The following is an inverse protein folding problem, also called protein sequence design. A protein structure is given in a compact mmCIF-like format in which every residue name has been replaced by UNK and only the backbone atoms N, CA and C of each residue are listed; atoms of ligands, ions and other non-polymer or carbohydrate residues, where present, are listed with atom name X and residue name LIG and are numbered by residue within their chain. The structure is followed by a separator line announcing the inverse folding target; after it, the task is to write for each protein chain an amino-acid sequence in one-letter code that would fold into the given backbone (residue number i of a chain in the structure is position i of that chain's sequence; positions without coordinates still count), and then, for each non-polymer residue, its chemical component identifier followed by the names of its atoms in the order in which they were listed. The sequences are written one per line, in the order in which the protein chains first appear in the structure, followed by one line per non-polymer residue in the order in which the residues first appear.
data_IF_356596071594
#
_entry.id   IF_356596071594
#
_cell.length_a   1.000
_cell.length_b   1.000
_cell.length_c   1.000
_cell.angle_alpha   90.00
_cell.angle_beta   90.00
_cell.angle_gamma   90.00
#
_symmetry.space_group_name_H-M   'P 1'
#
loop_
_entity.id
_entity.type
_entity.pdbx_description
1 polymer ?
#
# COMPACT_ATOMS: atom_id res chain seq x y z
N UNK A 1 -16.11 9.17 14.36
CA UNK A 1 -15.76 10.69 14.22
C UNK A 1 -14.97 11.40 15.19
N UNK A 2 -14.34 12.01 15.75
CA UNK A 2 -13.90 12.28 16.66
C UNK A 2 -14.51 12.38 18.02
N UNK A 3 -15.67 12.33 18.24
CA UNK A 3 -16.66 12.02 19.47
C UNK A 3 -16.83 10.70 19.67
N UNK A 4 -16.56 9.77 18.53
CA UNK A 4 -17.25 8.23 19.17
C UNK A 4 -18.09 8.06 18.04
N UNK A 5 -19.14 9.20 17.45
CA UNK A 5 -20.44 8.69 16.48
C UNK A 5 -19.62 8.19 15.30
N UNK A 6 -20.80 7.40 14.60
CA UNK A 6 -20.43 6.46 13.13
C UNK A 6 -20.54 7.74 12.24
N UNK A 7 -19.83 7.47 11.49
CA UNK A 7 -19.61 8.23 10.61
C UNK A 7 -20.61 8.12 9.49
N UNK A 8 -21.78 8.76 8.88
CA UNK A 8 -22.37 9.05 7.89
C UNK A 8 -22.22 8.80 6.80
N UNK A 9 -21.41 9.42 6.18
CA UNK A 9 -20.48 9.09 4.84
C UNK A 9 -19.06 8.00 4.94
N UNK A 10 -19.40 6.86 5.70
CA UNK A 10 -18.27 6.05 5.60
C UNK A 10 -18.16 5.23 4.28
N UNK A 11 -17.42 5.37 3.68
CA UNK A 11 -16.84 4.22 2.80
C UNK A 11 -16.91 2.91 2.88
N UNK A 12 -17.64 2.19 1.92
CA UNK A 12 -17.15 0.77 2.73
C UNK A 12 -16.20 0.11 2.05
N UNK A 13 -15.00 -0.17 2.93
CA UNK A 13 -13.96 -0.45 3.09
C UNK A 13 -13.61 -1.95 2.01
N UNK A 14 -14.71 -2.71 2.15
CA UNK A 14 -14.55 -3.99 1.36
C UNK A 14 -15.03 -4.33 -0.20
N UNK A 15 -15.67 -2.87 -0.40
CA UNK A 15 -15.91 -2.56 -2.13
C UNK A 15 -14.17 -2.60 -2.82
N UNK A 16 -13.41 -2.28 -1.64
CA UNK A 16 -11.56 -1.63 -2.34
C UNK A 16 -10.90 -3.26 -2.02
N UNK A 17 -11.22 -4.01 -1.08
CA UNK A 17 -10.29 -5.24 -0.45
C UNK A 17 -9.54 -5.91 -1.27
N UNK A 18 -10.60 -6.44 -2.61
CA UNK A 18 -9.76 -6.70 -3.80
C UNK A 18 -8.53 -6.28 -4.67
N UNK A 19 -8.61 -5.15 -4.77
CA UNK A 19 -7.57 -4.30 -5.07
C UNK A 19 -6.18 -4.58 -4.83
N UNK A 20 -6.12 -4.82 -3.79
CA UNK A 20 -4.77 -5.07 -3.16
C UNK A 20 -4.79 -6.61 -3.61
N UNK A 21 -4.61 -7.78 -3.79
CA UNK A 21 -4.60 -9.14 -4.30
C UNK A 21 -3.99 -8.65 -6.05
N UNK A 22 -5.15 -8.16 -6.30
CA UNK A 22 -5.06 -7.71 -7.90
C UNK A 22 -4.04 -6.95 -8.29
N UNK A 23 -4.16 -6.32 -7.75
CA UNK A 23 -2.41 -5.44 -8.17
C UNK A 23 -1.26 -5.85 -7.82
N UNK A 24 -1.06 -6.57 -5.98
CA UNK A 24 0.09 -7.26 -6.12
C UNK A 24 0.61 -8.72 -6.62
N UNK A 25 -0.68 -9.43 -7.74
CA UNK A 25 -0.63 -10.68 -8.29
C UNK A 25 -0.04 -9.99 -9.51
N UNK A 26 -0.43 -8.95 -10.43
CA UNK A 26 -0.08 -8.22 -11.60
C UNK A 26 1.11 -7.97 -11.29
N UNK A 27 1.92 -7.42 -10.66
CA UNK A 27 3.46 -6.31 -10.52
C UNK A 27 4.40 -7.98 -10.56
N UNK A 28 4.30 -8.70 -10.08
CA UNK A 28 5.13 -10.01 -9.49
C UNK A 28 6.19 -10.32 -11.37
N UNK A 29 5.91 -9.67 -12.21
CA UNK A 29 6.60 -10.05 -13.29
C UNK A 29 7.43 -9.41 -13.81
N UNK A 30 7.06 -7.99 -13.30
CA UNK A 30 7.73 -6.48 -13.54
C UNK A 30 8.46 -6.78 -12.50
N UNK A 31 8.56 -7.06 -11.21
CA UNK A 31 9.49 -7.05 -10.28
C UNK A 31 10.87 -8.34 -10.58
N UNK A 32 10.30 -9.07 -11.08
CA UNK A 32 11.44 -10.20 -11.67
C UNK A 32 12.09 -9.60 -13.01
N UNK A 33 11.43 -8.92 -13.72
CA UNK A 33 12.39 -8.11 -15.16
C UNK A 33 12.76 -7.26 -14.28
N UNK A 34 12.29 -6.38 -13.44
CA UNK A 34 13.29 -5.35 -12.46
C UNK A 34 14.61 -5.68 -12.00
N UNK A 35 14.51 -7.13 -11.13
CA UNK A 35 15.58 -7.62 -10.17
C UNK A 35 16.67 -8.26 -11.70
N UNK A 36 16.26 -8.65 -13.03
CA UNK A 36 16.76 -9.19 -13.75
C UNK A 36 17.56 -8.29 -14.69
N UNK A 37 17.91 -6.75 -14.76
CA UNK A 37 18.56 -5.68 -15.09
C UNK A 37 18.77 -4.68 -14.40
N UNK A 38 18.66 -4.85 -12.97
CA UNK A 38 19.17 -3.96 -12.00
C UNK A 38 19.79 -4.38 -10.94
N UNK A 39 19.60 -5.81 -10.56
CA UNK A 39 20.68 -6.52 -9.61
C UNK A 39 19.22 -6.85 -8.52
N UNK A 40 19.00 -8.21 -7.96
CA UNK A 40 17.95 -8.19 -7.26
C UNK A 40 18.09 -7.61 -6.10
N UNK A 41 19.32 -7.23 -5.00
CA UNK A 41 19.82 -6.95 -3.75
C UNK A 41 19.36 -5.01 -3.97
N UNK A 42 19.87 -4.47 -5.59
CA UNK A 42 19.17 -3.48 -5.56
C UNK A 42 17.88 -2.94 -5.60
N UNK A 43 17.15 -3.81 -6.03
CA UNK A 43 15.50 -3.61 -6.54
C UNK A 43 14.76 -3.96 -4.93
N UNK A 44 15.52 -4.78 -3.96
CA UNK A 44 15.04 -5.60 -2.77
C UNK A 44 15.38 -3.98 -1.50
N UNK A 45 16.29 -3.03 -1.76
CA UNK A 45 16.90 -2.11 -1.20
C UNK A 45 15.75 -0.97 -1.26
N UNK A 46 15.49 -0.50 -2.52
CA UNK A 46 14.22 0.32 -3.00
C UNK A 46 13.27 0.13 -2.11
N UNK A 47 12.62 -1.17 -2.73
CA UNK A 47 11.78 -1.80 -2.35
C UNK A 47 11.40 -1.59 -0.54
N UNK A 48 12.37 -1.74 -0.42
CA UNK A 48 11.91 -1.67 1.58
C UNK A 48 11.65 0.00 2.06
N UNK A 49 12.91 0.65 1.18
CA UNK A 49 12.71 2.19 1.47
C UNK A 49 11.12 2.43 1.27
N UNK A 50 10.92 2.56 0.05
CA UNK A 50 9.45 2.52 -0.17
C UNK A 50 8.28 1.80 0.70
N UNK A 51 8.51 0.91 0.89
CA UNK A 51 7.46 0.10 2.00
C UNK A 51 7.40 0.72 3.42
N UNK A 52 8.56 1.18 3.85
CA UNK A 52 8.36 1.77 5.19
C UNK A 52 8.49 3.17 5.03
N UNK A 53 8.48 4.25 3.92
CA UNK A 53 7.69 5.38 3.61
C UNK A 53 5.98 5.06 3.61
N UNK A 54 5.32 4.15 2.73
CA UNK A 54 4.50 3.94 2.40
C UNK A 54 3.53 3.47 4.16
N UNK A 55 4.21 2.58 4.70
CA UNK A 55 4.01 2.20 6.14
C UNK A 55 3.51 3.58 7.10
N UNK A 56 4.69 4.43 7.20
CA UNK A 56 4.16 5.66 7.90
C UNK A 56 3.54 6.65 7.15
N UNK A 57 3.48 6.54 5.96
CA UNK A 57 2.23 7.47 5.32
C UNK A 57 0.89 6.77 5.81
N UNK A 58 0.72 5.23 5.83
CA UNK A 58 -0.47 4.77 5.98
C UNK A 58 -0.91 5.20 7.99
N UNK A 59 0.10 5.16 8.37
CA UNK A 59 -0.03 5.55 9.92
C UNK A 59 -0.52 7.06 10.29
N UNK A 60 0.17 7.67 9.29
CA UNK A 60 -0.17 9.09 9.21
C UNK A 60 -1.97 9.89 8.79
N UNK A 61 -1.76 8.57 8.04
CA UNK A 61 -3.41 8.89 7.33
C UNK A 61 -4.37 8.73 8.15
N UNK A 62 -4.49 7.58 8.72
CA UNK A 62 -5.03 6.74 10.07
C UNK A 62 -5.10 8.03 11.22
N UNK A 63 -4.09 8.34 12.05
CA UNK A 63 -4.58 9.65 12.78
C UNK A 63 -4.68 10.85 11.94
N UNK A 64 -4.67 11.11 10.77
CA UNK A 64 -5.61 12.30 10.50
C UNK A 64 -6.81 12.10 10.41
N UNK A 65 -7.20 10.69 10.30
CA UNK A 65 -8.49 10.47 9.93
C UNK A 65 -9.69 10.45 11.55
N UNK A 66 -8.56 9.76 12.08
CA UNK A 66 -9.23 9.65 13.34
C UNK A 66 -9.69 11.09 14.10
N UNK A 67 -8.79 12.15 14.09
CA UNK A 67 -8.71 13.15 14.23
C UNK A 67 -9.38 14.02 13.68
N UNK A 68 -10.06 13.86 12.60
CA UNK A 68 -11.18 14.70 11.43
C UNK A 68 -12.39 14.47 11.54
N UNK A 69 -13.06 15.45 11.56
CA UNK A 69 -14.96 16.08 11.51
C UNK A 69 -15.53 15.08 10.41
N UNK A 70 -14.24 14.94 9.11
CA UNK A 70 -14.31 14.05 8.04
C UNK A 70 -13.78 13.20 7.67
N UNK A 71 -13.73 12.14 8.34
CA UNK A 71 -12.57 10.83 8.19
C UNK A 71 -12.13 10.48 6.73
N UNK A 72 -13.34 10.70 5.70
CA UNK A 72 -13.72 10.48 4.54
C UNK A 72 -12.46 10.66 3.39
N UNK A 73 -12.34 12.35 4.03
CA UNK A 73 -11.23 12.91 3.11
C UNK A 73 -9.97 12.05 3.03
N UNK A 74 -9.42 11.20 4.37
CA UNK A 74 -8.30 10.63 4.39
C UNK A 74 -8.12 9.04 3.51
N UNK A 75 -9.25 8.54 3.09
CA UNK A 75 -9.52 7.33 2.97
C UNK A 75 -8.78 7.08 1.07
N UNK A 76 -8.87 7.55 0.29
CA UNK A 76 -8.27 7.85 -0.99
C UNK A 76 -7.20 7.87 -1.01
N UNK A 77 -6.24 8.42 0.39
CA UNK A 77 -4.57 8.93 0.40
C UNK A 77 -3.86 7.39 0.95
N UNK A 78 -4.48 7.17 2.18
CA UNK A 78 -4.26 5.77 2.58
C UNK A 78 -4.83 4.42 1.48
N UNK A 79 -5.88 4.39 0.83
CA UNK A 79 -5.89 3.62 -0.18
C UNK A 79 -5.03 3.09 -0.68
N UNK A 80 -4.09 4.60 -1.71
CA UNK A 80 -3.27 4.69 -2.06
C UNK A 80 -1.70 3.93 -1.43
N UNK A 81 -1.89 4.67 -0.60
CA UNK A 81 -0.29 4.05 -0.10
C UNK A 81 -0.69 3.00 0.58
N UNK A 82 -1.78 2.17 1.06
CA UNK A 82 -2.00 0.56 0.95
C UNK A 82 -1.80 -0.28 -0.22
N UNK A 83 -2.12 0.23 -1.42
CA UNK A 83 -1.77 -0.50 -2.79
C UNK A 83 -0.50 -0.18 -2.83
N UNK A 84 0.14 0.93 -2.28
CA UNK A 84 1.82 1.13 -3.13
C UNK A 84 2.30 -0.15 -1.89
N UNK A 85 1.79 -0.76 -0.69
CA UNK A 85 2.40 -1.69 0.02
C UNK A 85 2.28 -2.68 -0.35
N UNK A 86 0.98 -3.76 -0.97
CA UNK A 86 0.55 -4.71 -1.69
C UNK A 86 1.64 -4.38 -3.65
N UNK A 87 1.45 -3.44 -3.89
CA UNK A 87 2.87 -3.36 -5.21
C UNK A 87 4.28 -3.76 -4.56
N UNK A 88 4.82 -2.94 -3.80
CA UNK A 88 6.07 -3.44 -3.13
C UNK A 88 6.18 -4.98 -2.57
N UNK A 89 5.83 -5.66 -1.68
CA UNK A 89 5.08 -6.60 -1.34
C UNK A 89 5.30 -8.11 -2.62
N UNK A 90 4.56 -7.35 -3.58
CA UNK A 90 4.62 -8.02 -4.76
C UNK A 90 5.82 -8.49 -5.30
N UNK A 91 6.55 -6.81 -5.75
CA UNK A 91 7.92 -6.85 -6.06
C UNK A 91 8.73 -7.43 -5.68
N UNK A 92 8.62 -7.40 -4.33
CA UNK A 92 9.81 -8.47 -3.19
C UNK A 92 9.90 -9.50 -3.27
N UNK A 93 8.94 -9.83 -3.57
CA UNK A 93 8.58 -11.52 -3.48
C UNK A 93 8.70 -11.81 -5.27
N UNK A 94 8.68 -11.48 -6.47
CA UNK A 94 8.76 -11.71 -7.83
C UNK A 94 10.62 -11.52 -7.69
N UNK A 95 11.40 -10.93 -7.27
CA UNK A 95 12.42 -10.54 -7.27
C UNK A 95 13.27 -11.76 -6.17
N UNK A 96 12.65 -12.42 -5.74
CA UNK A 96 13.28 -13.77 -5.29
C UNK A 96 12.95 -15.16 -5.88
N UNK A 97 12.36 -15.37 -6.68
CA UNK A 97 12.01 -16.51 -7.78
C UNK A 97 12.84 -16.57 -8.68
N UNK A 98 13.81 -15.97 -9.02
CA UNK A 98 14.99 -16.69 -9.79
C UNK A 98 16.13 -16.45 -9.02
N UNK A 99 16.57 -17.27 -8.17
CA UNK A 99 18.27 -17.34 -8.05
C UNK A 99 18.54 -18.49 -8.16
#
# INVERSE_FOLDING_TARGET
MPDGSANPNAIDPFAYAWWGPLVGSLIRPVGGWLSDKLGGAVVTQWDTVVMIGSTLGVAYYIQKATASPTPEVYFTPFLILFLILFITTGIGNGSKFKS
#
